data_IF_123412418007
#
_entry.id   IF_123412418007
#
_cell.length_a   1.000
_cell.length_b   1.000
_cell.length_c   1.000
_cell.angle_alpha   90.00
_cell.angle_beta   90.00
_cell.angle_gamma   90.00
#
_symmetry.space_group_name_H-M   'P 1'
#
loop_
_entity.id
_entity.type
_entity.pdbx_description
1 polymer ?
#
# COMPACT_ATOMS: atom_id res chain seq x y z
N UNK A 1 -2.24 -21.23 7.39
CA UNK A 1 -3.02 -22.51 6.34
C UNK A 1 -1.49 -23.02 5.46
N UNK A 2 -0.81 -22.07 4.80
CA UNK A 2 0.48 -22.81 4.03
C UNK A 2 1.39 -23.57 5.11
N UNK A 3 1.85 -23.11 6.21
CA UNK A 3 2.65 -23.37 7.19
C UNK A 3 2.42 -24.73 7.40
N UNK A 4 1.05 -25.57 7.70
CA UNK A 4 0.65 -26.92 7.67
C UNK A 4 0.36 -27.88 6.57
N UNK A 5 1.24 -27.19 5.44
CA UNK A 5 0.64 -27.69 4.23
C UNK A 5 1.57 -27.93 3.29
N UNK A 6 2.32 -27.41 3.51
CA UNK A 6 3.63 -27.16 2.91
C UNK A 6 4.76 -28.24 3.39
N UNK A 7 4.86 -29.50 2.46
CA UNK A 7 6.28 -30.62 2.52
C UNK A 7 7.54 -29.89 2.74
N UNK A 8 8.75 -30.52 3.29
CA UNK A 8 9.86 -29.98 3.01
C UNK A 8 10.15 -29.33 1.75
N UNK A 9 11.71 -28.51 1.94
CA UNK A 9 11.78 -28.15 0.85
C UNK A 9 12.34 -29.15 -0.44
N UNK A 10 11.74 -28.66 -1.88
CA UNK A 10 11.83 -30.44 -2.29
C UNK A 10 11.75 -29.74 -3.84
N UNK A 11 12.77 -28.58 -4.49
CA UNK A 11 12.88 -27.90 -5.33
C UNK A 11 11.86 -28.21 -6.57
N UNK A 12 10.58 -27.88 -6.08
CA UNK A 12 9.15 -28.34 -6.70
C UNK A 12 8.41 -26.77 -6.47
N UNK A 13 7.61 -25.89 -7.03
CA UNK A 13 6.85 -25.20 -6.90
C UNK A 13 5.45 -25.72 -6.56
N UNK A 14 5.52 -26.15 -4.87
CA UNK A 14 4.06 -26.78 -4.14
C UNK A 14 3.05 -25.95 -4.07
N UNK A 15 3.31 -24.07 -4.12
CA UNK A 15 2.56 -23.05 -3.61
C UNK A 15 2.49 -22.06 -4.55
N UNK A 16 0.92 -21.98 -4.82
CA UNK A 16 1.24 -20.31 -5.55
C UNK A 16 0.29 -19.44 -5.25
N UNK A 17 0.72 -18.57 -4.84
CA UNK A 17 -0.26 -17.50 -4.53
C UNK A 17 -0.43 -16.09 -5.22
N UNK A 18 -1.39 -15.99 -6.38
CA UNK A 18 -1.53 -14.96 -7.01
C UNK A 18 -2.45 -13.61 -6.47
N UNK A 19 -1.81 -12.20 -6.67
CA UNK A 19 -2.73 -11.85 -6.95
C UNK A 19 -2.24 -10.04 -7.35
N UNK A 20 -3.84 -9.63 -7.72
CA UNK A 20 -3.87 -8.66 -9.09
C UNK A 20 -3.24 -7.72 -9.16
N UNK A 21 -2.53 -6.86 -7.52
CA UNK A 21 -1.47 -5.54 -8.06
C UNK A 21 -0.32 -6.26 -7.27
N UNK A 22 1.06 -5.64 -7.73
CA UNK A 22 2.22 -5.61 -7.69
C UNK A 22 2.60 -5.21 -6.38
N UNK A 23 1.80 -4.35 -5.52
CA UNK A 23 2.14 -3.83 -4.39
C UNK A 23 1.79 -4.95 -3.13
N UNK A 24 0.42 -5.69 -3.85
CA UNK A 24 -0.05 -6.64 -2.89
C UNK A 24 0.68 -8.07 -3.29
N UNK A 25 1.61 -8.14 -4.30
CA UNK A 25 2.29 -9.46 -4.38
C UNK A 25 3.53 -9.09 -3.40
N UNK A 26 4.43 -7.67 -3.37
CA UNK A 26 5.17 -7.52 -2.57
C UNK A 26 4.92 -7.49 -0.91
N UNK A 27 3.79 -7.35 -0.50
CA UNK A 27 3.57 -7.25 0.68
C UNK A 27 3.40 -8.91 1.21
N UNK A 28 2.85 -9.68 0.22
CA UNK A 28 2.59 -11.09 0.72
C UNK A 28 3.55 -11.87 1.01
N UNK A 29 4.94 -11.00 -0.05
CA UNK A 29 6.04 -11.93 -0.14
C UNK A 29 6.95 -11.70 0.91
N UNK A 30 6.78 -10.54 1.26
CA UNK A 30 7.45 -9.61 2.82
C UNK A 30 6.82 -10.39 4.17
N UNK A 31 5.59 -10.72 4.20
CA UNK A 31 5.23 -11.23 5.15
C UNK A 31 5.52 -13.30 5.35
N UNK A 32 5.40 -13.86 4.00
CA UNK A 32 5.65 -15.49 3.55
C UNK A 32 7.40 -15.44 4.02
N UNK A 33 8.41 -14.52 3.77
CA UNK A 33 9.74 -15.24 4.07
C UNK A 33 9.82 -14.91 5.80
N UNK A 34 9.24 -14.21 6.39
CA UNK A 34 8.99 -14.41 7.47
C UNK A 34 8.48 -15.64 8.38
N UNK A 35 7.85 -15.97 7.42
CA UNK A 35 6.77 -17.33 8.09
C UNK A 35 7.31 -18.59 7.87
N UNK A 36 8.32 -18.76 6.74
CA UNK A 36 8.68 -19.69 5.69
C UNK A 36 9.98 -19.76 5.82
N UNK A 37 11.12 -18.99 6.84
CA UNK A 37 12.14 -19.29 6.44
C UNK A 37 12.99 -20.19 6.12
N UNK A 38 12.95 -21.20 5.51
CA UNK A 38 13.50 -22.01 5.52
C UNK A 38 13.06 -22.75 3.80
N UNK A 39 12.07 -21.85 3.32
CA UNK A 39 11.28 -22.38 1.37
C UNK A 39 12.03 -21.29 0.94
N UNK A 40 12.11 -21.45 -0.56
CA UNK A 40 12.44 -20.65 -1.79
C UNK A 40 11.34 -20.10 -1.70
N UNK A 41 11.19 -18.64 -1.70
CA UNK A 41 10.14 -17.68 -2.07
C UNK A 41 10.44 -16.85 -2.96
N UNK A 42 10.22 -16.90 -4.40
CA UNK A 42 9.85 -16.16 -5.32
C UNK A 42 8.81 -14.98 -6.13
N UNK A 43 9.19 -13.94 -6.39
CA UNK A 43 7.99 -13.54 -6.64
C UNK A 43 8.29 -13.16 -8.49
N UNK A 44 7.20 -12.78 -8.75
CA UNK A 44 6.98 -12.43 -10.30
C UNK A 44 6.19 -11.41 -10.51
N UNK A 45 5.69 -10.48 -11.01
CA UNK A 45 5.21 -9.40 -11.32
C UNK A 45 5.91 -8.03 -12.44
N UNK A 46 5.18 -7.58 -13.07
CA UNK A 46 5.64 -7.01 -14.06
C UNK A 46 6.05 -5.51 -13.70
N UNK A 47 7.08 -4.60 -14.52
CA UNK A 47 7.45 -3.34 -14.62
C UNK A 47 8.86 -3.44 -14.09
N UNK A 48 9.28 -3.90 -13.86
CA UNK A 48 10.91 -4.28 -14.03
C UNK A 48 11.49 -5.82 -14.48
N UNK A 49 12.67 -5.35 -15.26
CA UNK A 49 13.39 -6.40 -15.89
C UNK A 49 13.29 -7.63 -15.52
N UNK A 50 13.00 -8.70 -16.97
CA UNK A 50 12.48 -9.92 -16.60
C UNK A 50 13.87 -10.85 -16.77
N UNK A 51 15.07 -10.07 -16.73
CA UNK A 51 16.42 -10.81 -16.61
C UNK A 51 16.77 -11.40 -15.14
N UNK A 52 16.23 -11.01 -13.69
CA UNK A 52 16.56 -10.41 -12.35
C UNK A 52 15.27 -11.75 -11.88
N UNK A 53 13.88 -11.89 -12.86
CA UNK A 53 13.10 -12.72 -12.46
C UNK A 53 13.41 -14.25 -13.17
N UNK A 54 14.21 -14.53 -14.73
CA UNK A 54 14.72 -15.34 -14.83
C UNK A 54 15.87 -16.60 -13.91
N UNK A 55 16.64 -15.20 -13.41
CA UNK A 55 17.78 -15.73 -12.57
C UNK A 55 17.23 -15.92 -11.14
N UNK A 56 16.58 -16.05 -10.78
CA UNK A 56 15.76 -15.93 -9.14
C UNK A 56 15.34 -17.27 -9.67
N UNK A 57 14.92 -17.82 -11.31
CA UNK A 57 13.72 -19.08 -11.01
C UNK A 57 14.75 -20.37 -12.15
N UNK A 58 16.46 -19.95 -12.21
CA UNK A 58 16.99 -20.97 -12.45
C UNK A 58 17.00 -21.84 -10.41
N UNK A 59 16.93 -21.29 -10.02
CA UNK A 59 16.69 -22.13 -8.77
C UNK A 59 15.77 -22.33 -8.72
N UNK A 60 14.52 -23.77 -9.08
CA UNK A 60 13.02 -23.77 -8.62
C UNK A 60 12.70 -23.46 -7.30
N UNK A 61 11.61 -22.45 -7.14
CA UNK A 61 11.12 -22.35 -5.86
C UNK A 61 10.17 -22.64 -5.03
N UNK A 62 9.83 -23.10 -3.65
CA UNK A 62 8.77 -23.42 -3.52
C UNK A 62 7.49 -23.42 -3.44
N UNK A 63 7.50 -21.76 -3.32
CA UNK A 63 6.53 -21.27 -3.63
C UNK A 63 6.60 -19.72 -4.46
N UNK A 64 5.44 -19.59 -5.16
CA UNK A 64 5.95 -18.22 -6.22
C UNK A 64 4.65 -17.18 -5.61
N UNK A 65 4.94 -16.04 -5.62
CA UNK A 65 4.05 -15.39 -5.02
C UNK A 65 3.73 -14.18 -6.25
N UNK A 66 2.37 -13.97 -7.26
CA UNK A 66 2.46 -13.14 -8.66
C UNK A 66 1.41 -12.34 -8.66
N UNK A 67 1.71 -11.67 -9.98
CA UNK A 67 0.47 -11.12 -10.20
C UNK A 67 0.56 -12.02 -11.96
N UNK A 68 -1.04 -12.08 -12.50
CA UNK A 68 -1.40 -13.15 -12.90
C UNK A 68 -0.95 -13.13 -14.69
N UNK A 69 -0.61 -11.78 -14.91
CA UNK A 69 0.12 -11.98 -16.15
C UNK A 69 1.53 -12.13 -16.26
N UNK A 70 2.05 -11.58 -15.20
CA UNK A 70 3.63 -12.57 -15.16
C UNK A 70 3.82 -13.55 -14.60
N UNK A 71 2.91 -14.25 -13.99
CA UNK A 71 3.04 -15.55 -13.92
C UNK A 71 2.68 -16.37 -15.35
N UNK A 72 1.77 -15.93 -16.17
CA UNK A 72 1.66 -17.03 -17.39
C UNK A 72 2.30 -16.66 -18.51
N UNK A 73 3.43 -15.34 -18.17
CA UNK A 73 4.09 -15.47 -19.13
C UNK A 73 5.58 -15.79 -18.79
N UNK A 74 5.63 -16.04 -17.45
CA UNK A 74 6.98 -16.93 -17.24
C UNK A 74 6.47 -18.57 -17.80
N UNK A 75 5.58 -18.73 -17.22
CA UNK A 75 5.01 -20.47 -17.83
C UNK A 75 4.89 -20.82 -18.64
N UNK A 76 4.22 -19.71 -20.01
CA UNK A 76 4.99 -19.62 -21.50
C UNK A 76 5.95 -19.82 -22.03
N UNK A 77 6.48 -19.32 -21.40
CA UNK A 77 8.32 -19.56 -21.77
C UNK A 77 9.09 -20.52 -21.42
N UNK A 78 8.29 -21.38 -20.49
CA UNK A 78 8.97 -22.29 -19.84
C UNK A 78 10.13 -22.06 -18.78
N UNK A 79 9.80 -21.10 -17.97
CA UNK A 79 10.61 -20.85 -16.99
C UNK A 79 10.04 -21.17 -15.42
N UNK A 80 8.87 -21.32 -15.40
CA UNK A 80 8.55 -22.28 -14.56
C UNK A 80 7.69 -22.98 -14.94
N UNK A 81 7.76 -24.12 -14.16
CA UNK A 81 6.17 -25.50 -14.62
C UNK A 81 5.72 -25.50 -13.09
N UNK A 82 4.09 -25.20 -13.39
CA UNK A 82 3.05 -25.27 -12.75
C UNK A 82 2.36 -26.87 -12.33
N UNK A 83 2.65 -28.09 -13.32
CA UNK A 83 2.11 -29.00 -13.18
C UNK A 83 2.05 -29.82 -11.34
N UNK A 84 2.89 -29.71 -10.73
CA UNK A 84 3.36 -29.91 -9.55
C UNK A 84 2.42 -28.92 -8.26
N UNK A 85 2.37 -28.06 -8.81
CA UNK A 85 1.35 -27.21 -7.46
C UNK A 85 0.48 -27.92 -6.76
N UNK A 86 0.54 -27.76 -5.82
CA UNK A 86 -0.65 -28.81 -4.93
C UNK A 86 -1.73 -27.51 -4.29
N UNK A 87 -1.34 -26.33 -3.83
CA UNK A 87 -1.67 -25.39 -3.46
C UNK A 87 -2.22 -23.60 -3.82
N UNK A 88 -3.15 -23.52 -4.41
CA UNK A 88 -3.66 -21.87 -5.49
C UNK A 88 -4.19 -21.08 -4.03
N UNK A 89 -3.93 -19.98 -3.95
CA UNK A 89 -4.41 -18.56 -3.27
C UNK A 89 -4.20 -17.63 -4.42
N UNK A 90 -6.03 -17.35 -4.28
CA UNK A 90 -6.07 -16.60 -5.07
C UNK A 90 -6.61 -15.15 -4.67
N UNK A 91 -5.81 -13.85 -3.92
CA UNK A 91 -6.21 -13.16 -3.12
C UNK A 91 -6.98 -11.78 -3.71
N UNK A 92 -7.39 -11.41 -3.23
CA UNK A 92 -8.60 -10.10 -3.77
C UNK A 92 -9.18 -10.42 -5.18
N UNK A 93 -9.56 -11.62 -4.92
CA UNK A 93 -10.26 -11.97 -6.52
C UNK A 93 -11.49 -11.70 -7.33
N UNK A 94 -12.23 -10.66 -6.99
CA UNK A 94 -13.30 -9.96 -7.27
C UNK A 94 -12.38 -8.79 -7.99
N UNK A 95 -11.44 -8.49 -7.38
CA UNK A 95 -10.42 -7.31 -8.35
C UNK A 95 -9.49 -7.83 -9.29
N UNK A 96 -8.84 -8.80 -8.98
CA UNK A 96 -8.56 -9.45 -10.19
C UNK A 96 -9.60 -9.70 -11.48
N UNK A 97 -10.66 -9.93 -11.26
CA UNK A 97 -11.60 -10.24 -11.92
C UNK A 97 -12.18 -9.00 -12.54
N UNK A 98 -12.02 -7.90 -12.03
CA UNK A 98 -12.64 -6.34 -12.53
C UNK A 98 -11.65 -5.58 -13.31
N UNK A 99 -9.95 -6.29 -12.75
CA UNK A 99 -8.69 -6.21 -14.05
C UNK A 99 -8.94 -6.72 -14.73
N UNK A 100 -9.88 -7.93 -15.53
CA UNK A 100 -9.83 -8.30 -16.89
C UNK A 100 -8.89 -9.97 -16.70
N UNK A 101 -8.31 -10.07 -15.45
CA UNK A 101 -7.52 -10.94 -15.44
C UNK A 101 -7.96 -12.40 -15.18
N UNK A 102 -9.51 -13.05 -15.86
CA UNK A 102 -10.18 -13.71 -15.19
C UNK A 102 -9.73 -15.10 -16.97
N UNK A 103 -9.49 -14.67 -17.76
CA UNK A 103 -8.77 -15.54 -18.66
C UNK A 103 -7.23 -15.83 -18.42
N UNK A 104 -6.65 -14.88 -17.83
CA UNK A 104 -4.91 -15.56 -17.38
C UNK A 104 -5.18 -16.44 -16.14
N UNK A 105 -5.89 -16.31 -15.44
CA UNK A 105 -6.09 -16.97 -14.06
C UNK A 105 -6.62 -18.68 -14.76
N UNK A 106 -7.59 -18.58 -15.35
CA UNK A 106 -8.12 -19.81 -16.41
C UNK A 106 -6.82 -20.89 -16.51
N UNK A 107 -6.00 -20.37 -17.99
CA UNK A 107 -4.65 -20.64 -18.42
C UNK A 107 -4.16 -21.06 -17.67
N UNK A 108 -3.72 -20.07 -16.19
CA UNK A 108 -2.73 -20.83 -15.38
C UNK A 108 -3.46 -21.63 -14.20
N UNK A 109 -4.98 -21.51 -13.95
CA UNK A 109 -5.26 -23.01 -13.12
C UNK A 109 -5.34 -24.51 -14.37
N UNK A 110 -5.55 -23.93 -15.38
CA UNK A 110 -5.64 -25.23 -16.52
C UNK A 110 -4.21 -26.06 -16.86
N UNK A 111 -2.99 -25.15 -15.74
CA UNK A 111 -1.74 -26.20 -16.15
C UNK A 111 -1.22 -26.37 -14.92
N UNK A 112 -1.93 -26.26 -13.58
CA UNK A 112 -2.06 -26.98 -12.39
C UNK A 112 -2.87 -28.14 -12.11
N UNK A 113 -2.44 -29.43 -12.64
CA UNK A 113 -2.99 -30.74 -13.14
C UNK A 113 -2.98 -31.33 -11.45
N UNK A 114 -1.97 -30.44 -10.51
CA UNK A 114 -2.13 -31.95 -9.25
C UNK A 114 -2.58 -30.77 -8.57
N UNK A 115 -3.48 -30.03 -8.79
CA UNK A 115 -3.92 -28.81 -7.35
C UNK A 115 -5.21 -29.61 -6.58
N UNK A 116 -4.59 -29.73 -5.22
CA UNK A 116 -5.22 -30.11 -4.11
C UNK A 116 -6.18 -29.26 -3.57
N UNK A 117 -5.40 -28.35 -3.59
CA UNK A 117 -6.75 -27.10 -2.83
C UNK A 117 -6.37 -25.69 -3.31
N UNK A 118 -7.55 -24.81 -3.24
CA UNK A 118 -7.50 -23.56 -4.19
C UNK A 118 -8.52 -22.62 -2.72
N UNK A 119 -7.80 -21.84 -2.34
CA UNK A 119 -8.35 -20.69 -1.60
C UNK A 119 -8.97 -19.67 -2.24
N UNK A 120 -9.52 -18.69 -2.42
CA UNK A 120 -10.54 -17.58 -2.72
C UNK A 120 -10.33 -16.66 -1.59
N UNK A 121 -9.78 -15.41 -1.81
CA UNK A 121 -9.79 -14.20 -0.72
C UNK A 121 -11.07 -12.95 -1.66
N UNK A 122 -12.32 -12.77 -0.92
CA UNK A 122 -12.88 -11.30 -1.76
C UNK A 122 -13.72 -10.92 -0.28
N UNK A 123 -12.98 -9.38 -1.05
CA UNK A 123 -13.42 -8.39 0.29
C UNK A 123 -15.54 -8.29 -0.07
N UNK A 124 -15.82 -8.70 -1.14
CA UNK A 124 -17.37 -8.36 -1.97
C UNK A 124 -17.93 -10.03 -2.10
N UNK A 125 -19.19 -10.13 -1.96
CA UNK A 125 -19.72 -11.51 -2.37
C UNK A 125 -19.40 -11.42 -3.20
N UNK A 126 -19.35 -12.52 -4.22
CA UNK A 126 -19.10 -12.96 -5.85
C UNK A 126 -20.67 -13.62 -5.96
N UNK A 127 -21.11 -12.91 -7.33
CA UNK A 127 -22.70 -13.41 -7.37
C UNK A 127 -22.49 -14.98 -8.21
N UNK A 128 -21.78 -15.15 -8.98
CA UNK A 128 -20.96 -16.43 -9.30
C UNK A 128 -19.37 -16.77 -9.32
N UNK A 129 -18.89 -17.79 -8.89
CA UNK A 129 -17.82 -18.30 -9.39
C UNK A 129 -17.74 -18.74 -10.81
N UNK A 130 -16.46 -18.28 -11.68
CA UNK A 130 -16.14 -18.17 -13.15
C UNK A 130 -15.57 -19.52 -13.41
N UNK A 131 -15.86 -20.32 -14.61
CA UNK A 131 -16.41 -21.72 -14.97
C UNK A 131 -14.76 -22.38 -14.45
N UNK A 132 -13.49 -21.64 -14.51
CA UNK A 132 -12.31 -22.31 -13.99
C UNK A 132 -12.13 -22.89 -12.73
N UNK A 133 -13.01 -22.03 -11.52
CA UNK A 133 -12.90 -22.25 -10.57
C UNK A 133 -14.41 -23.54 -10.34
N UNK A 134 -13.41 -24.80 -10.20
CA UNK A 134 -14.41 -26.32 -9.93
C UNK A 134 -14.53 -26.46 -8.51
N UNK A 135 -15.14 -25.96 -7.27
CA UNK A 135 -15.02 -26.73 -6.42
C UNK A 135 -15.61 -27.92 -6.39
N UNK A 136 -15.07 -29.13 -5.72
CA UNK A 136 -15.91 -30.72 -5.09
C UNK A 136 -16.83 -30.09 -4.42
N UNK A 137 -15.91 -29.34 -3.26
CA UNK A 137 -16.12 -29.29 -1.75
C UNK A 137 -16.31 -27.79 -1.31
N UNK A 138 -16.54 -27.24 -2.05
CA UNK A 138 -16.55 -25.21 -1.21
C UNK A 138 -17.52 -25.16 0.65
N UNK A 139 -16.25 -24.99 0.82
CA UNK A 139 -16.05 -24.26 2.44
C UNK A 139 -16.37 -23.15 2.53
N UNK A 140 -17.27 -22.14 2.38
CA UNK A 140 -17.43 -20.53 2.86
C UNK A 140 -17.35 -20.07 3.70
N UNK A 141 -16.21 -19.41 4.41
CA UNK A 141 -16.38 -18.56 5.32
C UNK A 141 -16.62 -17.29 5.35
N UNK A 142 -17.49 -16.31 5.94
CA UNK A 142 -18.35 -15.04 5.38
C UNK A 142 -17.79 -14.36 6.98
N UNK A 143 -16.59 -13.59 6.90
CA UNK A 143 -16.39 -12.64 7.54
C UNK A 143 -17.24 -10.97 7.51
N UNK A 144 -18.39 -11.11 6.63
CA UNK A 144 -18.75 -9.63 5.75
C UNK A 144 -19.74 -8.55 7.30
N UNK A 145 -19.93 -10.05 8.23
CA UNK A 145 -20.53 -9.60 9.29
C UNK A 145 -20.25 -8.56 10.22
N UNK A 146 -18.85 -8.39 10.22
CA UNK A 146 -17.59 -8.03 10.58
C UNK A 146 -17.61 -6.11 10.05
N UNK A 147 -18.37 -5.95 8.92
CA UNK A 147 -18.16 -4.71 8.59
C UNK A 147 -19.14 -3.62 9.64
N UNK A 148 -20.06 -4.81 10.30
CA UNK A 148 -20.98 -4.03 11.54
C UNK A 148 -19.36 -3.61 12.65
N UNK A 149 -18.66 -4.32 12.55
CA UNK A 149 -17.40 -3.70 13.45
C UNK A 149 -16.96 -2.28 13.21
N UNK A 150 -16.23 -2.11 11.58
CA UNK A 150 -15.78 -1.25 11.10
C UNK A 150 -16.53 0.26 11.07
N UNK A 151 -18.27 -0.17 11.78
CA UNK A 151 -18.82 1.18 11.43
C UNK A 151 -19.48 1.75 12.42
N UNK A 152 -18.85 0.69 14.07
CA UNK A 152 -18.72 1.13 15.17
C UNK A 152 -17.74 1.56 15.47
N UNK A 153 -16.14 1.89 14.25
CA UNK A 153 -15.45 2.58 14.69
C UNK A 153 -15.47 3.76 13.97
N UNK A 154 -15.61 3.53 12.85
CA UNK A 154 -15.69 4.53 11.65
C UNK A 154 -16.46 5.46 12.17
N UNK A 155 -16.37 7.02 11.91
CA UNK A 155 -17.52 8.06 12.15
C UNK A 155 -17.58 8.87 9.96
N UNK A 156 -18.78 8.69 10.03
CA UNK A 156 -19.18 9.45 8.76
C UNK A 156 -19.44 10.87 8.59
N UNK A 157 -18.64 11.68 8.00
CA UNK A 157 -18.99 13.51 8.50
C UNK A 157 -19.29 13.60 6.83
N UNK A 158 -20.57 14.20 6.94
CA UNK A 158 -21.16 15.19 6.18
C UNK A 158 -20.59 16.30 5.98
N UNK A 159 -19.61 16.67 4.61
CA UNK A 159 -19.35 18.22 4.44
C UNK A 159 -19.61 18.93 3.37
N UNK A 160 -20.47 19.73 3.58
CA UNK A 160 -21.20 20.69 2.06
C UNK A 160 -19.95 21.77 2.04
N UNK A 161 -20.36 21.98 0.44
CA UNK A 161 -19.46 23.19 0.01
C UNK A 161 -20.49 23.79 -0.92
N UNK A 162 -20.51 25.07 -0.49
CA UNK A 162 -20.99 26.17 -1.62
C UNK A 162 -20.52 26.08 -3.11
N UNK A 163 -19.66 25.90 -3.69
CA UNK A 163 -19.23 25.76 -4.86
C UNK A 163 -19.23 24.12 -5.44
N UNK A 164 -18.91 24.12 -6.55
CA UNK A 164 -18.63 22.88 -7.15
C UNK A 164 -17.47 22.14 -7.78
N UNK A 165 -16.42 23.68 -7.33
CA UNK A 165 -14.78 23.04 -6.81
C UNK A 165 -14.92 23.45 -5.23
N UNK A 166 -14.97 21.98 -5.03
CA UNK A 166 -14.55 21.84 -2.93
C UNK A 166 -13.50 22.27 -2.83
N UNK A 167 -12.31 22.91 -3.35
CA UNK A 167 -11.09 22.83 -3.01
C UNK A 167 -10.60 23.83 -1.92
N UNK A 168 -11.45 24.52 -1.71
CA UNK A 168 -11.50 25.57 -0.77
C UNK A 168 -11.96 25.26 0.79
N UNK A 169 -13.07 24.40 0.52
CA UNK A 169 -13.97 23.11 1.85
C UNK A 169 -12.92 22.52 2.28
N UNK A 170 -12.21 21.73 0.95
CA UNK A 170 -11.14 20.85 1.34
C UNK A 170 -9.84 21.47 2.13
N UNK A 171 -9.47 23.02 1.74
CA UNK A 171 -8.54 23.49 2.65
C UNK A 171 -8.65 23.51 3.71
N UNK A 172 -10.26 24.09 4.16
CA UNK A 172 -10.46 24.59 5.25
C UNK A 172 -10.53 23.03 6.45
N UNK A 173 -11.00 22.15 5.63
CA UNK A 173 -11.43 20.76 6.61
C UNK A 173 -9.89 20.31 6.78
N UNK A 174 -8.85 20.21 5.91
CA UNK A 174 -7.04 20.05 6.03
C UNK A 174 -6.95 20.68 6.75
N UNK A 175 -7.24 21.86 7.07
CA UNK A 175 -7.14 22.93 8.41
C UNK A 175 -6.92 22.25 9.94
N UNK A 176 -8.32 21.69 9.66
CA UNK A 176 -8.74 21.09 11.18
C UNK A 176 -8.19 19.87 11.43
N UNK A 177 -8.13 19.03 10.44
CA UNK A 177 -8.14 18.03 10.46
C UNK A 177 -6.22 17.27 10.85
N UNK A 178 -5.50 18.58 10.52
CA UNK A 178 -4.05 18.31 10.44
C UNK A 178 -3.45 19.84 11.21
N UNK A 179 -3.82 19.86 12.52
CA UNK A 179 -2.95 20.79 13.15
C UNK A 179 -1.80 20.65 13.91
N UNK A 180 -1.00 19.61 13.27
CA UNK A 180 0.46 19.27 13.77
C UNK A 180 1.24 19.32 12.67
N UNK A 181 0.43 18.59 11.66
CA UNK A 181 0.90 18.42 10.16
C UNK A 181 1.71 17.10 10.25
N UNK A 182 0.63 15.97 11.30
CA UNK A 182 1.65 14.75 11.58
C UNK A 182 0.44 14.10 10.88
N UNK A 183 -1.17 14.14 11.16
CA UNK A 183 -2.11 13.35 11.13
C UNK A 183 -2.36 12.83 9.52
N UNK A 184 -1.92 11.58 9.83
CA UNK A 184 -2.00 10.79 8.27
C UNK A 184 -3.59 10.89 7.68
N UNK A 185 -3.94 11.13 6.82
CA UNK A 185 -5.41 11.70 5.90
C UNK A 185 -4.73 11.21 4.09
N UNK A 186 -5.48 10.91 4.26
CA UNK A 186 -5.64 10.15 2.61
C UNK A 186 -7.05 11.01 1.65
N UNK A 187 -7.03 11.39 0.96
CA UNK A 187 -7.74 12.22 -0.03
C UNK A 187 -7.95 11.73 -1.30
N UNK A 188 -9.19 10.91 -1.61
CA UNK A 188 -9.79 10.12 -2.46
C UNK A 188 -10.58 10.77 -3.26
N UNK A 189 -10.00 10.70 -4.74
CA UNK A 189 -10.66 11.02 -6.19
C UNK A 189 -10.43 10.15 -6.97
N UNK A 190 -11.98 10.63 -8.01
CA UNK A 190 -12.61 9.21 -9.34
C UNK A 190 -11.55 9.22 -10.04
N UNK A 191 -10.83 10.15 -10.44
CA UNK A 191 -10.38 10.35 -11.52
C UNK A 191 -8.52 10.84 -11.73
N UNK A 192 -8.03 10.40 -12.19
CA UNK A 192 -6.12 10.90 -12.22
C UNK A 192 -5.78 11.95 -12.42
N UNK A 193 -6.64 13.01 -13.06
CA UNK A 193 -6.65 13.98 -13.41
C UNK A 193 -7.20 15.21 -12.40
N UNK A 194 -7.91 14.38 -11.94
CA UNK A 194 -8.40 15.48 -10.82
C UNK A 194 -7.57 15.08 -9.46
N UNK A 195 -6.85 13.80 -9.34
CA UNK A 195 -5.73 13.99 -8.25
C UNK A 195 -4.64 14.80 -8.04
N UNK A 196 -4.07 15.01 -9.83
CA UNK A 196 -2.97 15.79 -10.36
C UNK A 196 -3.40 17.08 -9.86
N UNK A 197 -4.73 17.49 -10.02
CA UNK A 197 -5.43 18.91 -9.90
C UNK A 197 -5.19 19.26 -8.29
N UNK A 198 -5.88 18.30 -7.52
CA UNK A 198 -6.20 18.70 -6.53
C UNK A 198 -4.75 18.91 -5.70
N UNK A 199 -3.32 17.63 -5.78
CA UNK A 199 -2.27 17.58 -5.30
C UNK A 199 -1.58 19.56 -5.50
N UNK A 200 -1.74 19.72 -6.47
CA UNK A 200 -1.02 20.47 -6.77
C UNK A 200 -1.69 21.94 -6.51
N UNK A 201 -2.75 22.15 -6.65
CA UNK A 201 -3.78 22.99 -5.83
C UNK A 201 -3.18 23.14 -4.22
N UNK A 202 -3.14 21.74 -3.79
CA UNK A 202 -2.62 21.60 -2.78
C UNK A 202 -1.30 22.15 -2.23
N UNK A 203 -0.51 22.33 -2.82
CA UNK A 203 1.17 22.95 -2.60
C UNK A 203 1.08 23.93 -3.06
N UNK A 204 0.26 24.56 -4.11
CA UNK A 204 0.06 26.44 -4.14
C UNK A 204 -0.71 27.05 -2.83
N UNK A 205 -0.84 26.12 -1.65
CA UNK A 205 -1.40 26.60 -0.46
C UNK A 205 -0.55 26.16 0.66
N UNK A 206 0.44 25.58 -0.12
CA UNK A 206 1.77 25.38 0.84
C UNK A 206 1.63 23.87 1.85
N UNK A 207 1.13 23.34 0.97
CA UNK A 207 0.74 21.99 2.04
C UNK A 207 1.83 20.82 1.02
N UNK A 208 2.76 19.79 1.40
CA UNK A 208 3.47 19.04 0.47
C UNK A 208 2.73 17.16 0.19
N UNK A 209 1.41 17.18 -0.15
CA UNK A 209 1.06 16.06 -0.39
C UNK A 209 1.65 15.19 -1.31
N UNK A 210 1.22 14.05 -0.47
CA UNK A 210 1.89 12.66 -2.07
C UNK A 210 1.11 13.04 -2.72
N UNK A 211 1.35 12.53 -4.28
CA UNK A 211 0.65 12.28 -5.40
C UNK A 211 0.63 10.19 -5.71
N UNK A 212 -0.34 9.75 -5.49
CA UNK A 212 -0.53 8.08 -5.80
C UNK A 212 -1.37 7.94 -6.84
N UNK A 213 -1.31 7.55 -7.95
CA UNK A 213 -1.93 7.00 -9.31
C UNK A 213 -1.32 5.99 -10.10
N UNK A 214 -2.13 5.32 -10.84
CA UNK A 214 -1.67 4.39 -11.67
C UNK A 214 -0.44 5.45 -13.04
N UNK A 215 -0.58 6.51 -12.97
CA UNK A 215 0.26 7.17 -13.93
C UNK A 215 1.66 7.12 -13.32
N UNK A 216 2.26 7.35 -12.03
CA UNK A 216 3.43 7.39 -11.83
C UNK A 216 4.31 5.66 -12.36
N UNK A 217 5.34 5.92 -12.61
CA UNK A 217 6.55 4.78 -12.46
C UNK A 217 6.06 4.09 -10.97
N UNK A 218 6.57 2.62 -11.12
CA UNK A 218 6.78 1.74 -10.16
C UNK A 218 7.79 2.27 -8.89
N UNK A 219 8.85 3.08 -9.22
CA UNK A 219 9.93 3.69 -8.27
C UNK A 219 8.98 5.34 -7.46
N UNK A 220 8.26 5.95 -7.80
CA UNK A 220 7.95 7.18 -7.53
C UNK A 220 6.43 6.17 -7.10
N UNK A 221 5.81 5.48 -7.05
CA UNK A 221 4.93 4.80 -6.14
C UNK A 221 5.11 4.29 -4.67
N UNK A 222 6.64 3.81 -4.98
CA UNK A 222 7.10 3.08 -3.91
C UNK A 222 7.82 4.27 -3.22
N UNK A 223 8.47 5.20 -3.27
CA UNK A 223 8.70 6.26 -2.98
C UNK A 223 7.48 7.28 -2.08
N UNK A 224 6.17 7.70 -2.75
CA UNK A 224 5.15 8.22 -2.78
C UNK A 224 4.64 7.21 -1.06
N UNK A 225 4.36 5.89 -1.42
CA UNK A 225 3.68 5.10 0.35
C UNK A 225 4.89 4.82 1.09
N UNK A 226 6.09 5.22 1.09
CA UNK A 226 7.22 5.07 2.01
C UNK A 226 7.23 6.37 2.93
N UNK A 227 7.07 7.63 1.98
CA UNK A 227 6.92 8.67 2.88
C UNK A 227 5.79 9.29 3.28
N UNK A 228 4.79 8.55 2.89
CA UNK A 228 3.51 8.59 3.22
C UNK A 228 3.21 7.98 5.01
N UNK A 229 3.91 6.64 4.78
CA UNK A 229 3.67 5.44 5.96
C UNK A 229 5.25 5.87 7.07
N UNK A 230 5.95 6.53 6.35
CA UNK A 230 7.02 6.97 7.55
C UNK A 230 6.33 8.17 7.97
N UNK A 231 5.42 8.76 7.63
CA UNK A 231 4.84 10.01 8.19
C UNK A 231 6.05 11.49 7.55
N UNK A 232 6.79 11.39 6.73
CA UNK A 232 7.51 12.78 6.13
C UNK A 232 6.37 13.53 5.46
N UNK A 233 5.06 12.68 4.78
CA UNK A 233 4.26 13.29 3.76
C UNK A 233 3.14 12.30 4.21
N UNK A 234 2.17 13.51 5.25
CA UNK A 234 1.49 12.47 6.08
C UNK A 234 -0.09 12.67 5.15
N UNK A 235 0.08 13.66 4.06
CA UNK A 235 -1.12 13.42 3.61
C UNK A 235 -0.99 13.37 1.72
N UNK A 236 -1.69 12.12 1.80
CA UNK A 236 -1.69 11.36 0.34
C UNK A 236 -2.90 11.86 -1.00
N UNK A 237 -2.70 11.97 -1.87
CA UNK A 237 -3.97 12.09 -2.66
C UNK A 237 -4.14 10.97 -3.48
N UNK A 238 -4.99 10.51 -4.05
CA UNK A 238 -4.71 9.43 -4.53
C UNK A 238 -6.47 9.01 -5.43
N UNK A 239 -6.12 7.69 -6.23
CA UNK A 239 -7.36 7.40 -6.33
C UNK A 239 -7.96 6.24 -5.79
N UNK A 240 -9.11 5.09 -6.58
CA UNK A 240 -9.05 3.60 -5.79
C UNK A 240 -8.11 2.81 -5.83
N UNK A 241 -6.55 3.36 -6.68
CA UNK A 241 -5.68 2.31 -6.98
C UNK A 241 -4.96 1.96 -5.42
N UNK A 242 -5.28 3.16 -4.33
CA UNK A 242 -4.79 3.05 -2.95
C UNK A 242 -5.60 2.47 -2.24
N UNK A 243 -6.77 2.41 -2.86
CA UNK A 243 -7.85 1.50 -1.43
C UNK A 243 -7.82 0.22 -1.34
N UNK A 244 -7.43 -0.50 -2.34
CA UNK A 244 -6.95 -2.13 -1.80
C UNK A 244 -5.35 -2.32 -2.12
N UNK A 245 -5.34 -3.55 -1.63
CA UNK A 245 -3.66 -4.13 -1.82
C UNK A 245 -2.80 -3.58 -1.20
N UNK A 246 -2.67 -2.17 -0.70
CA UNK A 246 -1.58 -1.08 -0.01
C UNK A 246 -1.41 -1.73 1.59
N UNK A 247 -0.42 -1.98 2.15
CA UNK A 247 -0.07 -1.29 3.81
C UNK A 247 -0.30 -0.50 3.56
N UNK A 248 -1.14 0.48 3.84
CA UNK A 248 -1.63 1.68 4.60
C UNK A 248 -2.09 1.72 5.99
N UNK A 249 -1.53 1.83 6.71
CA UNK A 249 -2.25 1.51 8.27
C UNK A 249 -1.88 2.90 8.74
N UNK A 250 -2.63 2.92 10.47
CA UNK A 250 -2.39 3.95 10.91
C UNK A 250 -3.31 5.21 10.01
N UNK A 251 -4.39 5.47 9.08
CA UNK A 251 -4.84 6.34 8.65
C UNK A 251 -5.85 6.75 9.69
N UNK A 252 -5.76 8.08 10.16
CA UNK A 252 -6.77 8.92 11.06
C UNK A 252 -8.13 9.33 10.30
N UNK A 253 -7.88 10.03 8.89
CA UNK A 253 -8.40 10.93 8.25
C UNK A 253 -8.71 10.39 7.10
N UNK A 254 -9.66 9.85 6.41
CA UNK A 254 -10.52 9.67 4.99
C UNK A 254 -11.12 10.43 4.31
N UNK A 255 -10.67 11.37 3.13
CA UNK A 255 -11.60 12.19 2.84
C UNK A 255 -11.70 12.04 1.17
N UNK A 256 -13.21 11.96 1.17
CA UNK A 256 -13.83 11.08 -0.44
C UNK A 256 -14.36 12.56 -1.03
N UNK A 257 -13.34 13.15 -1.50
CA UNK A 257 -13.58 14.57 -2.77
C UNK A 257 -14.00 14.45 -3.93
N UNK A 258 -14.55 13.24 -4.29
CA UNK A 258 -14.97 12.48 -5.04
C UNK A 258 -16.38 11.73 -4.43
N UNK A 259 -17.62 11.64 -4.23
CA UNK A 259 -17.98 10.35 -3.71
C UNK A 259 -17.42 9.18 -4.47
N UNK A 260 -17.24 7.68 -3.87
CA UNK A 260 -16.96 6.47 -4.90
C UNK A 260 -18.15 6.36 -5.59
N UNK A 261 -17.68 6.21 -6.61
CA UNK A 261 -18.70 5.73 -7.54
C UNK A 261 -19.28 3.76 -7.31
N UNK A 262 -18.49 3.33 -6.64
CA UNK A 262 -19.83 2.57 -6.22
C UNK A 262 -19.71 1.83 -4.78
N UNK A 263 -20.72 0.86 -3.92
CA UNK A 263 -20.50 1.08 -2.60
C UNK A 263 -18.91 0.11 -2.09
N UNK A 264 -18.52 -0.90 -2.93
CA UNK A 264 -17.27 -1.51 -2.92
C UNK A 264 -16.44 -0.57 -2.78
N UNK A 265 -16.27 0.31 -3.54
CA UNK A 265 -15.01 1.35 -3.33
C UNK A 265 -15.14 2.14 -2.41
N UNK A 266 -16.48 2.35 -1.45
CA UNK A 266 -16.70 3.04 -0.51
C UNK A 266 -16.04 2.36 0.82
N UNK A 267 -16.41 1.26 0.89
CA UNK A 267 -15.92 0.37 2.12
C UNK A 267 -14.58 -0.12 1.69
N UNK A 268 -14.03 -0.04 0.30
CA UNK A 268 -12.19 -0.63 0.77
C UNK A 268 -11.45 0.84 0.90
N UNK A 269 -11.94 2.03 0.38
CA UNK A 269 -11.48 3.41 1.30
C UNK A 269 -11.76 3.64 2.32
N UNK A 270 -12.75 3.31 2.94
CA UNK A 270 -12.97 3.86 4.34
C UNK A 270 -11.83 2.90 5.30
N UNK A 271 -11.93 1.04 4.58
CA UNK A 271 -11.16 -0.02 5.25
C UNK A 271 -9.73 0.99 5.35
N UNK A 272 -9.31 1.75 4.59
CA UNK A 272 -7.62 2.17 5.47
C UNK A 272 -7.56 2.88 6.46
N UNK A 273 -8.91 3.10 7.26
CA UNK A 273 -9.07 3.84 8.87
C UNK A 273 -9.81 2.70 9.25
N UNK A 274 -9.85 3.35 10.72
CA UNK A 274 -10.31 2.26 11.78
C UNK A 274 -10.26 0.68 11.71
N UNK A 275 -9.14 0.29 11.44
CA UNK A 275 -8.65 -1.35 11.57
C UNK A 275 -8.23 -1.76 12.98
N UNK A 276 -7.82 -2.59 13.08
CA UNK A 276 -8.29 -3.37 14.90
C UNK A 276 -7.97 -2.39 15.24
N UNK A 277 -8.78 -2.33 16.99
CA UNK A 277 -8.12 -1.18 17.90
C UNK A 277 -8.30 0.00 17.52
N UNK A 278 -8.39 0.48 16.15
CA UNK A 278 -8.38 2.20 16.24
C UNK A 278 -9.69 2.69 15.49
N UNK A 279 -10.51 3.66 16.21
CA UNK A 279 -11.43 5.05 15.44
C UNK A 279 -10.40 5.06 14.37
N UNK A 280 -11.81 5.82 13.31
CA UNK A 280 -11.47 6.72 12.39
C UNK A 280 -12.60 7.15 11.73
N UNK A 281 -12.08 8.57 10.95
CA UNK A 281 -12.85 9.49 10.65
C UNK A 281 -12.87 9.31 8.52
N UNK A 282 -13.79 9.53 8.40
CA UNK A 282 -14.42 9.56 7.25
C UNK A 282 -14.95 10.47 6.82
N UNK A 283 -14.89 11.86 6.25
CA UNK A 283 -15.36 12.93 5.51
C UNK A 283 -15.92 12.80 4.04
N UNK A 284 -17.16 12.97 3.81
CA UNK A 284 -17.38 12.90 2.17
C UNK A 284 -17.56 14.78 1.69
N UNK A 285 -17.03 15.15 0.92
CA UNK A 285 -17.52 16.81 0.52
C UNK A 285 -18.60 16.67 -0.66
N UNK A 286 -19.45 17.24 -0.40
CA UNK A 286 -20.96 17.17 -1.04
C UNK A 286 -20.59 18.60 -1.71
N UNK A 287 -21.21 18.75 -3.42
CA UNK A 287 -21.38 19.83 -3.84
C UNK A 287 -22.29 20.35 -4.23
N UNK A 288 -23.10 21.61 -4.12
CA UNK A 288 -24.35 21.84 -4.42
C UNK A 288 -25.06 21.41 -5.42
N UNK A 289 -24.64 20.69 -6.55
CA UNK A 289 -25.38 20.04 -7.34
C UNK A 289 -25.35 18.42 -7.11
N UNK A 290 -24.50 17.98 -5.85
CA UNK A 290 -24.46 16.41 -6.17
C UNK A 290 -25.60 15.55 -5.17
N UNK A 291 -25.97 14.66 -5.85
CA UNK A 291 -26.99 13.90 -5.55
C UNK A 291 -25.84 13.01 -4.06
N UNK A 292 -26.27 12.90 -3.25
CA UNK A 292 -25.63 11.72 -2.04
C UNK A 292 -26.13 10.08 -2.77
N UNK A 293 -24.57 9.22 -2.75
CA UNK A 293 -24.87 7.73 -3.15
C UNK A 293 -25.73 7.24 -1.63
N UNK A 294 -26.79 6.19 -2.23
CA UNK A 294 -27.86 5.40 -1.23
C UNK A 294 -27.12 4.93 -0.52
N UNK A 295 -25.87 4.15 -0.48
CA UNK A 295 -24.90 3.50 0.05
C UNK A 295 -24.22 4.29 1.56
N UNK A 296 -24.01 5.81 1.19
CA UNK A 296 -23.12 6.48 1.81
C UNK A 296 -24.75 6.96 3.34
N UNK A 297 -23.90 6.70 4.41
CA UNK A 297 -24.27 7.02 5.52
C UNK A 297 -23.86 7.68 6.47
N UNK A 298 -24.54 8.73 6.51
CA UNK A 298 -23.44 9.76 7.81
C UNK A 298 -24.13 9.79 8.99
N UNK A 299 -22.80 9.88 9.79
CA UNK A 299 -23.05 10.28 11.33
C UNK A 299 -23.92 11.68 11.89
N UNK A 300 -22.69 12.37 11.58
CA UNK A 300 -23.13 13.98 11.53
C UNK A 300 -22.89 14.87 9.93
N UNK A 301 -22.91 16.15 10.21
CA UNK A 301 -22.87 17.14 9.29
C UNK A 301 -21.46 18.03 10.06
N UNK A 302 -20.24 17.94 9.18
CA UNK A 302 -19.07 19.03 10.07
C UNK A 302 -19.44 20.20 9.33
N UNK A 303 -19.35 21.32 10.30
CA UNK A 303 -19.58 22.56 9.50
C UNK A 303 -18.16 22.81 9.62
N UNK A 304 -17.54 23.83 8.64
CA UNK A 304 -16.11 24.41 8.57
C UNK A 304 -16.23 25.96 9.06
N UNK A 305 -15.00 26.05 10.01
CA UNK A 305 -14.76 27.39 10.15
C UNK A 305 -14.31 28.37 8.87
N UNK A 306 -14.22 29.75 9.45
CA UNK A 306 -13.55 30.23 8.33
C UNK A 306 -11.72 30.63 8.86
N UNK A 307 -10.97 30.19 8.44
CA UNK A 307 -9.94 30.56 8.51
C UNK A 307 -8.94 30.46 7.04
N UNK A 308 -9.13 32.01 6.38
CA UNK A 308 -8.63 32.31 5.00
C UNK A 308 -6.82 32.35 5.26
N UNK A 309 -6.05 32.51 5.98
CA UNK A 309 -5.14 32.59 6.56
C UNK A 309 -4.28 31.81 7.02
N UNK A 310 -4.71 30.81 7.10
CA UNK A 310 -4.26 29.31 7.60
C UNK A 310 -3.66 28.62 7.26
N UNK A 311 -3.12 27.94 7.39
CA UNK A 311 -1.70 26.89 6.43
C UNK A 311 -1.61 25.27 6.89
N UNK A 312 -1.51 24.82 6.17
CA UNK A 312 -1.12 23.32 7.27
C UNK A 312 -0.15 23.63 7.28
N UNK A 313 0.35 22.57 8.98
CA UNK A 313 1.88 22.91 9.11
C UNK A 313 3.04 21.95 8.20
N UNK A 314 3.83 21.77 8.27
CA UNK A 314 4.60 21.01 7.81
C UNK A 314 4.34 19.64 8.79
N UNK A 315 5.06 18.69 8.03
CA UNK A 315 5.09 17.33 8.96
C UNK A 315 6.39 17.65 9.82
N UNK A 316 6.07 17.07 11.07
CA UNK A 316 7.26 16.91 11.93
C UNK A 316 8.71 15.75 11.48
N UNK A 317 8.23 15.20 11.09
CA UNK A 317 9.16 14.21 10.62
C UNK A 317 9.86 14.53 9.04
N UNK A 318 11.16 14.17 8.85
CA UNK A 318 11.87 13.72 7.73
C UNK A 318 12.49 12.96 6.84
N UNK A 319 12.42 12.80 6.37
CA UNK A 319 13.42 11.25 5.57
C UNK A 319 14.68 11.76 5.25
N UNK A 320 15.93 10.83 6.15
CA UNK A 320 16.77 10.67 5.61
C UNK A 320 17.02 9.58 4.56
N UNK A 321 17.75 9.87 3.37
CA UNK A 321 18.48 8.43 2.76
C UNK A 321 19.54 8.56 2.79
N UNK A 322 19.93 7.14 2.61
CA UNK A 322 21.55 6.47 2.64
C UNK A 322 21.42 5.75 1.53
N UNK A 323 22.75 6.24 0.82
CA UNK A 323 22.74 5.62 -0.77
C UNK A 323 23.15 4.30 -0.19
N UNK A 324 23.04 3.37 0.87
CA UNK A 324 23.67 2.06 1.01
C UNK A 324 22.66 1.00 2.10
N UNK A 325 22.21 -0.15 1.49
CA UNK A 325 21.21 -0.92 1.87
C UNK A 325 21.81 -2.28 2.07
N UNK A 326 21.23 -3.61 1.96
CA UNK A 326 21.11 -4.89 2.38
C UNK A 326 22.64 -5.24 1.40
N UNK A 327 22.27 -5.10 0.43
CA UNK A 327 23.65 -5.86 -0.59
C UNK A 327 25.32 -4.82 -0.46
N UNK A 328 25.06 -3.73 0.35
CA UNK A 328 25.97 -3.26 1.32
C UNK A 328 26.44 -3.89 2.92
N UNK A 329 25.64 -4.38 3.13
CA UNK A 329 26.06 -5.60 4.16
C UNK A 329 25.31 -4.33 5.26
N UNK A 330 24.36 -3.56 5.20
CA UNK A 330 23.88 -2.66 6.59
C UNK A 330 22.74 -3.43 6.80
N UNK A 331 22.62 -3.58 7.92
CA UNK A 331 21.33 -3.48 8.80
C UNK A 331 20.69 -2.82 9.15
N UNK A 332 19.28 -2.62 9.71
CA UNK A 332 18.98 -1.98 10.61
C UNK A 332 19.05 -1.04 11.61
N UNK A 333 20.07 -2.28 12.64
CA UNK A 333 20.69 -2.14 13.67
C UNK A 333 21.80 -1.25 13.50
N UNK A 334 22.68 -1.52 12.24
CA UNK A 334 23.79 -0.64 12.22
C UNK A 334 23.37 0.42 12.10
N UNK A 335 22.01 0.96 11.38
CA UNK A 335 21.66 2.64 11.20
C UNK A 335 21.22 3.06 12.22
N UNK A 336 20.55 2.36 13.03
CA UNK A 336 20.29 2.62 14.58
C UNK A 336 21.67 3.65 15.33
N UNK A 337 22.23 2.50 15.58
CA UNK A 337 23.87 2.46 15.91
C UNK A 337 24.67 3.53 15.52
N UNK A 338 24.67 3.61 14.10
CA UNK A 338 25.27 4.52 13.59
C UNK A 338 24.67 6.41 13.96
N UNK A 339 23.36 6.17 13.80
CA UNK A 339 22.51 7.52 13.77
C UNK A 339 22.60 8.21 15.41
N UNK A 340 22.46 7.07 16.44
CA UNK A 340 22.62 7.38 17.78
C UNK A 340 24.22 7.93 18.35
N UNK A 341 24.97 7.02 17.58
CA UNK A 341 26.72 6.99 18.21
C UNK A 341 26.68 8.32 17.75
N UNK A 342 26.88 8.55 16.19
CA UNK A 342 27.40 9.62 15.12
C UNK A 342 26.68 10.80 15.09
N UNK A 343 25.15 10.75 14.72
CA UNK A 343 24.22 11.67 14.50
C UNK A 343 23.82 11.70 15.99
N UNK A 344 24.45 11.81 16.81
CA UNK A 344 23.70 12.14 18.83
C UNK A 344 22.48 12.53 18.24
N UNK A 345 21.57 11.34 17.19
CA UNK A 345 20.19 11.32 17.66
C UNK A 345 19.62 10.60 18.64
N UNK A 346 18.76 10.76 19.46
CA UNK A 346 18.11 9.66 20.36
C UNK A 346 17.45 8.84 20.11
N UNK A 347 17.52 7.32 20.44
CA UNK A 347 17.10 6.16 19.54
C UNK A 347 15.62 6.48 19.99
N UNK A 348 14.93 6.46 20.35
CA UNK A 348 13.56 7.14 20.42
C UNK A 348 13.00 7.92 19.68
N UNK A 349 14.00 8.79 18.60
CA UNK A 349 13.53 9.69 17.63
C UNK A 349 13.88 9.09 16.89
N UNK A 350 14.38 8.15 16.40
CA UNK A 350 14.57 7.71 15.24
C UNK A 350 13.26 6.65 14.81
N UNK A 351 13.11 7.13 13.99
CA UNK A 351 11.48 6.79 13.47
C UNK A 351 11.25 5.39 12.73
N UNK A 352 11.09 5.04 11.20
CA UNK A 352 10.54 3.88 10.59
C UNK A 352 12.20 3.94 9.67
N UNK A 353 12.49 2.86 9.91
CA UNK A 353 13.82 2.60 8.93
C UNK A 353 13.25 1.28 7.87
N UNK A 354 12.94 1.87 6.84
CA UNK A 354 12.80 1.36 5.51
C UNK A 354 14.19 0.70 4.43
N UNK A 355 14.83 -0.46 5.32
CA UNK A 355 15.92 -0.58 3.93
C UNK A 355 15.74 -1.61 3.08
N UNK A 356 15.95 -0.84 1.59
CA UNK A 356 16.23 -1.46 0.04
C UNK A 356 18.24 -2.04 0.18
N UNK A 357 18.05 -2.41 -1.01
CA UNK A 357 19.16 -3.42 -1.56
C UNK A 357 20.35 -2.69 -1.81
N UNK A 358 20.17 -1.28 -2.30
CA UNK A 358 21.19 -0.24 -2.60
C UNK A 358 21.02 1.06 -1.88
N UNK A 359 20.10 1.12 -0.95
CA UNK A 359 19.27 2.63 -0.21
C UNK A 359 18.86 2.19 1.10
N UNK A 360 18.60 3.10 2.38
CA UNK A 360 18.22 2.88 3.37
C UNK A 360 17.33 4.35 3.59
N UNK A 361 15.84 4.69 3.71
CA UNK A 361 15.22 5.29 4.02
C UNK A 361 14.97 5.26 5.55
N UNK A 362 15.30 6.68 6.55
CA UNK A 362 15.12 6.60 8.40
C UNK A 362 14.08 7.93 8.39
N UNK A 363 12.82 7.65 9.02
CA UNK A 363 12.55 8.65 9.64
C UNK A 363 13.30 9.45 10.68
N UNK A 364 13.22 10.45 10.49
CA UNK A 364 13.79 11.63 11.98
C UNK A 364 13.37 12.82 11.93
N UNK A 365 13.13 13.47 13.02
CA UNK A 365 12.73 14.72 13.61
C UNK A 365 13.56 15.99 12.38
N UNK A 366 12.57 16.44 11.63
CA UNK A 366 12.87 17.79 10.94
C UNK A 366 13.15 18.34 11.22
N UNK A 367 13.52 18.90 12.83
CA UNK A 367 14.28 19.68 13.65
C UNK A 367 16.05 19.45 13.20
N UNK A 368 15.71 17.99 13.45
CA UNK A 368 17.28 17.50 13.46
C UNK A 368 17.99 17.60 11.56
N UNK A 369 17.15 17.21 11.07
CA UNK A 369 17.52 16.99 10.02
C UNK A 369 18.90 17.54 9.11
N UNK A 370 18.68 18.99 9.57
CA UNK A 370 19.73 20.11 8.74
C UNK A 370 21.46 19.77 9.44
N UNK A 371 20.90 20.05 10.95
CA UNK A 371 22.77 19.54 11.90
C UNK A 371 22.56 17.93 11.51
N UNK A 372 21.81 16.81 11.35
CA UNK A 372 22.28 15.55 11.36
C UNK A 372 23.30 15.46 9.73
N UNK A 373 22.66 16.26 8.73
CA UNK A 373 22.99 15.98 7.40
C UNK A 373 24.83 16.62 7.60
N UNK A 374 25.07 17.55 8.07
CA UNK A 374 26.14 18.34 8.19
C UNK A 374 27.30 17.09 9.12
N UNK A 375 26.57 16.67 10.27
CA UNK A 375 27.49 15.94 11.37
C UNK A 375 28.12 14.60 10.42
N UNK A 376 26.84 13.95 9.78
CA UNK A 376 27.19 12.31 9.43
C UNK A 376 28.12 12.62 8.14
N UNK A 377 27.76 13.59 7.30
CA UNK A 377 28.20 13.83 5.71
C UNK A 377 29.64 13.10 5.69
N UNK A 378 30.72 13.68 6.81
CA UNK A 378 31.98 13.02 6.43
C UNK A 378 32.33 11.20 6.71
N UNK A 379 31.09 10.83 7.73
CA UNK A 379 31.25 9.61 8.67
C UNK A 379 30.63 8.11 7.47
N UNK A 380 31.85 7.54 7.97
CA UNK A 380 30.91 6.04 7.14
C UNK A 380 30.43 5.20 8.22
N UNK A 381 29.80 4.39 7.89
CA UNK A 381 28.96 3.37 8.11
C UNK A 381 29.51 1.64 7.65
N UNK A 382 29.60 0.82 8.54
CA UNK A 382 30.60 0.01 8.40
C UNK A 382 31.54 0.12 7.11
N UNK A 383 32.69 1.14 7.47
CA UNK A 383 33.50 1.29 6.54
C UNK A 383 33.22 2.07 5.10
N UNK A 384 32.13 2.05 4.81
CA UNK A 384 31.62 2.95 3.67
C UNK A 384 31.06 3.76 3.63
N UNK A 385 31.49 4.91 3.06
CA UNK A 385 31.22 5.92 2.54
C UNK A 385 29.90 6.30 1.76
N UNK A 386 28.78 6.36 2.03
CA UNK A 386 27.04 6.62 1.41
C UNK A 386 27.28 7.74 1.30
N UNK A 387 26.61 8.67 0.45
CA UNK A 387 25.64 9.92 0.30
C UNK A 387 24.45 9.87 1.46
N UNK A 388 24.84 10.94 1.93
CA UNK A 388 23.08 11.23 2.59
C UNK A 388 22.98 12.56 2.29
N UNK A 389 21.41 12.30 2.33
CA UNK A 389 20.23 13.61 1.75
C UNK A 389 19.04 13.60 2.44
N UNK A 390 18.38 14.65 2.44
CA UNK A 390 17.27 14.48 2.84
C UNK A 390 15.92 14.27 1.49
N UNK A 391 15.39 13.35 1.93
CA UNK A 391 14.25 13.18 0.61
C UNK A 391 13.67 14.47 0.42
N UNK A 392 13.07 15.32 -0.68
CA UNK A 392 12.56 16.07 -1.10
C UNK A 392 10.85 15.98 -1.66
#
# INVERSE_FOLDING_TARGET
>A
FLLKLLKAPCQRVQAVLIAPTRELVQQIYSVARQLVPGYKVTVLYGGHDTGDEEASLNVTPDIVIATPGRLLDHSKRGNIELLDVSYLVLDEFDKALELGFEKDMARIVGRMKNLSRLVLTSATPLASLPDFIRPKDLRRFDYLGEGKELRRRLRVHRVDSDVRDKLDTLRRLLLELMPTGAERTIIFVNYRESAERVAESLRKLGADPGLYTGALDQHDREKALALFNNGTRPLLVTTDLASRGLDISDVRNIIHYHQPLTAESYTHRNGRTARVDATGDAFVLIGPDEDVKEYIQFDDTRYLGDNPDGRIPASPVATLYISAGRKEKISRGDVVGFLVNQGSLPAKEIGAIDLHDHYTLVAIPRTDAKRLIVDIAPLKIKGRKPKYSIVK
#
